data_IF_350777514016
#
_entry.id   IF_350777514016
#
_cell.length_a   1.000
_cell.length_b   1.000
_cell.length_c   1.000
_cell.angle_alpha   90.00
_cell.angle_beta   90.00
_cell.angle_gamma   90.00
#
_symmetry.space_group_name_H-M   'P 1'
#
loop_
_entity.id
_entity.type
_entity.pdbx_description
1 polymer ?
#
# COMPACT_ATOMS: atom_id res chain seq x y z
N UNK A 1 0.96 -1.63 -29.37
CA UNK A 1 0.17 -2.09 -28.14
C UNK A 1 -1.20 -1.80 -28.31
N UNK A 2 -2.47 -2.79 -28.17
CA UNK A 2 -3.90 -3.00 -28.39
C UNK A 2 -4.60 -2.65 -27.31
N UNK A 3 -5.33 -1.69 -26.65
CA UNK A 3 -6.23 -1.85 -25.82
C UNK A 3 -7.24 -2.60 -26.49
N UNK A 4 -8.60 -2.93 -25.85
CA UNK A 4 -9.45 -3.13 -25.62
C UNK A 4 -10.78 -2.25 -24.47
N UNK A 5 -11.31 -1.44 -24.93
CA UNK A 5 -12.40 -0.79 -24.00
C UNK A 5 -13.61 -0.92 -24.15
N UNK A 6 -14.72 -1.25 -23.58
CA UNK A 6 -15.80 -1.69 -23.44
C UNK A 6 -16.56 -1.42 -22.84
N UNK A 7 -17.92 -0.56 -22.64
CA UNK A 7 -18.55 0.34 -21.68
C UNK A 7 -17.79 0.81 -20.60
N UNK A 8 -17.41 1.86 -20.94
CA UNK A 8 -16.20 2.46 -20.17
C UNK A 8 -16.39 3.95 -20.00
N UNK A 9 -17.33 4.30 -19.35
CA UNK A 9 -18.03 5.87 -19.33
C UNK A 9 -18.62 6.06 -21.19
N UNK A 10 -18.49 7.22 -21.62
CA UNK A 10 -18.67 7.49 -22.62
C UNK A 10 -18.68 6.56 -23.63
N UNK A 11 -17.81 5.90 -23.75
CA UNK A 11 -17.30 4.62 -24.15
C UNK A 11 -18.43 3.36 -24.60
N UNK A 12 -19.39 3.93 -24.61
CA UNK A 12 -20.80 2.53 -24.66
C UNK A 12 -20.61 1.27 -25.37
N UNK A 13 -19.90 1.52 -26.73
CA UNK A 13 -19.45 0.29 -27.54
C UNK A 13 -18.17 -0.17 -26.96
N UNK A 14 -17.77 -1.66 -27.82
CA UNK A 14 -16.56 -2.36 -27.54
C UNK A 14 -15.77 -1.70 -29.00
N UNK A 15 -14.75 -1.05 -28.27
CA UNK A 15 -13.45 -0.34 -29.29
C UNK A 15 -12.75 -1.23 -28.65
N UNK A 16 -11.70 -1.00 -30.10
CA UNK A 16 -10.03 -1.42 -30.06
C UNK A 16 -9.29 -0.32 -30.30
N UNK A 17 -8.52 0.50 -29.61
CA UNK A 17 -7.26 1.11 -30.10
C UNK A 17 -6.03 0.64 -29.72
N UNK A 18 -5.34 1.00 -31.01
CA UNK A 18 -4.40 0.68 -31.22
C UNK A 18 -3.41 1.76 -30.67
N UNK A 19 -2.08 1.75 -30.18
CA UNK A 19 -0.93 2.34 -29.73
C UNK A 19 0.07 2.36 -30.19
N UNK A 20 0.54 3.31 -31.44
CA UNK A 20 2.06 3.31 -31.92
C UNK A 20 2.67 4.12 -30.83
N UNK A 21 3.97 4.35 -31.26
CA UNK A 21 5.00 5.74 -30.49
C UNK A 21 4.94 6.88 -30.12
N UNK A 22 3.81 7.39 -31.14
CA UNK A 22 3.55 8.85 -31.25
C UNK A 22 1.53 8.64 -30.92
N UNK A 23 0.63 8.81 -29.98
CA UNK A 23 -0.58 9.12 -30.34
C UNK A 23 -1.49 9.49 -29.30
N UNK A 24 -2.04 10.43 -30.21
CA UNK A 24 -2.82 12.31 -30.08
C UNK A 24 -4.85 11.50 -30.14
N UNK A 25 -5.22 11.40 -28.97
CA UNK A 25 -6.70 11.19 -28.23
C UNK A 25 -7.01 12.51 -28.69
N UNK A 26 -7.55 13.09 -30.32
CA UNK A 26 -8.57 14.15 -30.21
C UNK A 26 -10.29 14.21 -30.07
N UNK A 27 -10.78 15.16 -30.32
CA UNK A 27 -12.42 15.35 -30.13
C UNK A 27 -13.31 16.04 -29.08
N UNK A 28 -14.61 16.21 -29.74
CA UNK A 28 -15.21 16.93 -28.10
C UNK A 28 -15.04 16.40 -27.46
N UNK A 29 -15.82 17.53 -26.09
CA UNK A 29 -15.79 17.44 -24.87
C UNK A 29 -16.69 15.52 -24.38
N UNK A 30 -16.12 15.36 -23.48
CA UNK A 30 -16.56 13.94 -23.10
C UNK A 30 -17.04 12.96 -24.01
N UNK A 31 -16.35 12.84 -24.97
CA UNK A 31 -15.67 11.72 -25.92
C UNK A 31 -14.84 10.63 -25.89
N UNK A 32 -14.73 10.61 -24.31
CA UNK A 32 -13.77 9.39 -23.73
C UNK A 32 -12.32 9.50 -23.62
N UNK A 33 -11.84 10.96 -24.40
CA UNK A 33 -10.35 11.25 -24.31
C UNK A 33 -9.78 10.78 -22.86
N UNK A 34 -9.94 11.11 -22.11
CA UNK A 34 -9.51 11.34 -20.88
C UNK A 34 -9.84 9.90 -19.98
N UNK A 35 -10.92 9.44 -20.69
CA UNK A 35 -11.44 7.78 -19.91
C UNK A 35 -10.14 6.50 -20.37
N UNK A 36 -9.96 6.84 -22.27
CA UNK A 36 -8.50 6.06 -22.40
C UNK A 36 -7.50 6.47 -21.67
N UNK A 37 -7.33 7.84 -21.37
CA UNK A 37 -6.18 7.61 -20.87
C UNK A 37 -5.71 6.87 -19.68
N UNK A 38 -6.99 7.05 -18.61
CA UNK A 38 -7.01 6.60 -17.31
C UNK A 38 -7.39 5.30 -17.17
N UNK A 39 -7.51 4.77 -18.31
CA UNK A 39 -7.34 3.09 -17.82
C UNK A 39 -6.00 2.80 -18.60
N UNK A 40 -5.36 3.72 -19.50
CA UNK A 40 -3.57 2.92 -19.61
C UNK A 40 -3.24 3.26 -18.54
N UNK A 41 -3.02 4.66 -17.84
CA UNK A 41 -2.47 4.65 -16.25
C UNK A 41 -3.26 3.46 -15.51
N UNK A 42 -4.57 3.32 -15.05
CA UNK A 42 -4.54 2.43 -14.20
C UNK A 42 -3.75 0.34 -14.34
N UNK A 43 -3.75 0.12 -15.95
CA UNK A 43 -3.27 -0.61 -16.44
C UNK A 43 -1.85 -1.01 -16.08
N UNK A 44 -1.08 0.02 -16.30
CA UNK A 44 0.19 0.14 -15.67
C UNK A 44 0.99 0.11 -14.53
N UNK A 45 -0.39 1.02 -13.44
CA UNK A 45 0.13 0.79 -12.25
C UNK A 45 -0.35 -0.24 -11.62
N UNK A 46 -1.61 -1.19 -12.07
CA UNK A 46 -1.23 -2.89 -11.28
C UNK A 46 -0.35 -3.11 -12.03
N UNK A 47 0.20 -3.73 -13.25
CA UNK A 47 0.89 -4.41 -13.41
C UNK A 47 2.48 -3.89 -13.14
N UNK A 48 2.86 -2.62 -12.59
CA UNK A 48 4.17 -2.88 -12.45
C UNK A 48 4.16 -2.67 -11.06
N UNK A 49 3.64 -3.19 -9.91
CA UNK A 49 2.90 -3.19 -8.63
C UNK A 49 2.32 -4.73 -8.01
N UNK A 50 2.44 -5.76 -8.95
CA UNK A 50 2.73 -7.15 -8.59
C UNK A 50 3.77 -7.70 -8.42
N UNK A 51 4.78 -6.79 -9.17
CA UNK A 51 5.77 -7.65 -9.27
C UNK A 51 7.06 -7.20 -7.96
N UNK A 52 6.78 -6.35 -7.38
CA UNK A 52 7.38 -5.23 -6.32
C UNK A 52 6.85 -5.43 -4.82
N UNK A 53 6.14 -5.85 -4.29
CA UNK A 53 5.84 -6.30 -2.64
C UNK A 53 5.68 -7.09 -2.20
N UNK A 54 5.82 -7.57 -1.00
CA UNK A 54 5.14 -7.94 0.04
C UNK A 54 3.82 -7.58 0.43
N UNK A 55 3.18 -8.45 0.75
CA UNK A 55 1.63 -8.51 1.36
C UNK A 55 0.95 -7.39 1.57
N UNK A 56 0.22 -6.93 0.99
CA UNK A 56 -0.95 -5.68 0.75
C UNK A 56 -1.94 -6.31 1.80
N UNK A 57 -1.61 -5.32 3.54
CA UNK A 57 -2.65 -5.16 4.13
C UNK A 57 -3.65 -4.18 4.24
N UNK A 58 -4.84 -3.48 3.74
CA UNK A 58 -5.86 -3.71 3.59
C UNK A 58 -6.21 -2.94 4.86
N UNK A 59 -6.65 -1.38 4.78
CA UNK A 59 -6.85 -0.75 5.71
C UNK A 59 -7.68 -0.10 5.61
N UNK A 60 -9.29 0.19 5.36
CA UNK A 60 -10.24 0.56 4.61
C UNK A 60 -10.01 1.31 3.55
N UNK A 61 -9.73 2.45 3.38
CA UNK A 61 -9.30 3.12 1.96
C UNK A 61 -8.21 3.39 1.71
N UNK A 62 -7.23 2.67 2.21
CA UNK A 62 -5.37 2.21 1.99
C UNK A 62 -5.14 0.88 2.40
N UNK A 63 -4.19 0.83 1.51
CA UNK A 63 -3.41 -0.04 1.12
C UNK A 63 -1.70 0.31 2.15
N UNK A 64 -1.58 -0.35 2.67
CA UNK A 64 0.20 -0.37 3.41
C UNK A 64 0.88 -1.49 3.06
N UNK A 65 2.25 -1.30 2.23
CA UNK A 65 3.27 -1.92 1.88
C UNK A 65 4.39 -1.41 2.87
N UNK A 66 5.27 -2.52 2.47
CA UNK A 66 6.57 -2.58 3.99
C UNK A 66 7.92 -2.77 2.91
N UNK A 67 9.13 -2.21 3.23
CA UNK A 67 10.59 -2.42 2.82
C UNK A 67 10.94 -2.71 3.64
N UNK A 68 11.92 -3.80 4.43
CA UNK A 68 12.99 -3.20 5.71
C UNK A 68 14.19 -2.99 4.90
N UNK A 69 14.44 -1.69 5.44
CA UNK A 69 15.47 -0.91 5.12
C UNK A 69 16.92 -2.03 5.94
N UNK A 70 16.83 -1.69 6.89
CA UNK A 70 17.64 -2.60 7.73
C UNK A 70 16.75 -2.82 9.20
N UNK A 71 17.66 -3.62 9.95
CA UNK A 71 16.98 -3.97 11.47
C UNK A 71 16.94 -2.94 12.41
N UNK A 72 16.84 -1.67 11.73
CA UNK A 72 15.80 -0.89 12.83
C UNK A 72 14.82 0.18 11.97
N UNK A 73 14.41 0.04 10.86
CA UNK A 73 14.18 0.78 10.06
C UNK A 73 13.21 0.14 8.81
N UNK A 74 12.02 0.42 9.00
CA UNK A 74 10.56 -0.56 8.25
C UNK A 74 10.73 0.99 7.08
N UNK A 75 10.53 1.48 6.12
CA UNK A 75 9.84 1.92 5.06
C UNK A 75 8.08 1.51 4.70
N UNK A 76 7.66 2.29 4.59
CA UNK A 76 6.01 2.36 4.99
C UNK A 76 5.57 3.00 3.19
N UNK A 77 4.61 2.20 2.45
CA UNK A 77 4.33 2.42 1.24
C UNK A 77 2.64 2.40 1.52
N UNK A 78 2.40 3.77 1.35
CA UNK A 78 0.67 3.46 1.52
C UNK A 78 0.09 4.09 -0.29
N UNK A 79 -1.10 3.01 -0.53
CA UNK A 79 -1.67 3.66 -1.75
C UNK A 79 -2.81 2.82 -1.44
N UNK A 80 -3.81 4.00 -2.46
CA UNK A 80 -5.14 3.32 -2.52
C UNK A 80 -5.98 2.46 -2.12
N UNK A 81 -7.10 1.84 -1.80
CA UNK A 81 -6.99 0.26 -1.33
C UNK A 81 -7.86 0.10 -2.73
N UNK A 82 -8.30 -1.15 -2.85
CA UNK A 82 -9.19 -1.51 -4.22
C UNK A 82 -10.68 -1.24 -4.48
N UNK A 83 -10.80 -1.47 -2.73
CA UNK A 83 -12.04 -0.60 -2.49
C UNK A 83 -12.38 0.56 -2.62
N UNK A 84 -11.32 1.77 -2.23
CA UNK A 84 -11.50 3.01 -2.26
C UNK A 84 -11.78 3.24 -4.04
N UNK A 85 -10.82 2.65 -5.08
CA UNK A 85 -11.26 2.22 -6.07
C UNK A 85 -12.56 2.11 -6.62
N UNK A 86 -12.75 0.75 -6.65
CA UNK A 86 -14.16 0.39 -6.80
C UNK A 86 -15.35 1.17 -6.37
N UNK A 87 -15.53 1.68 -5.27
CA UNK A 87 -16.05 3.15 -4.82
C UNK A 87 -15.94 4.48 -5.68
N UNK A 88 -15.03 4.54 -6.07
CA UNK A 88 -14.67 5.74 -6.51
C UNK A 88 -14.93 5.67 -8.56
N UNK A 89 -15.78 4.07 -8.71
CA UNK A 89 -15.96 3.71 -9.94
C UNK A 89 -17.62 3.68 -9.29
N UNK A 90 -18.30 3.99 -10.72
CA UNK A 90 -19.42 4.29 -10.58
C UNK A 90 -19.96 2.99 -11.35
N UNK A 91 -21.71 2.81 -10.75
CA UNK A 91 -21.94 1.29 -11.79
C UNK A 91 -22.58 2.31 -13.24
N UNK A 92 -21.63 2.31 -14.16
CA UNK A 92 -21.40 2.91 -15.31
C UNK A 92 -21.20 4.22 -15.19
N UNK A 93 -19.68 4.32 -15.75
CA UNK A 93 -18.45 5.31 -15.60
C UNK A 93 -19.23 6.98 -15.95
N UNK A 94 -19.19 7.80 -14.80
CA UNK A 94 -18.94 9.39 -15.28
C UNK A 94 -18.07 9.50 -13.61
N UNK A 95 -17.87 11.22 -13.83
CA UNK A 95 -16.81 11.39 -12.93
C UNK A 95 -16.44 11.83 -12.03
N UNK A 96 -15.05 12.17 -11.64
CA UNK A 96 -14.41 12.71 -10.64
C UNK A 96 -13.59 13.61 -11.03
N UNK A 97 -13.51 15.20 -10.20
CA UNK A 97 -12.49 15.91 -10.23
C UNK A 97 -10.82 15.08 -9.47
N UNK A 98 -9.54 15.84 -9.98
CA UNK A 98 -8.90 14.81 -9.86
C UNK A 98 -8.86 14.52 -8.38
N UNK A 99 -8.33 13.13 -8.59
CA UNK A 99 -8.62 12.30 -7.20
C UNK A 99 -6.63 12.63 -7.12
N UNK A 100 -6.42 14.11 -6.50
CA UNK A 100 -5.85 14.24 -5.96
C UNK A 100 -4.83 13.23 -4.77
N UNK A 101 -4.26 12.66 -4.97
CA UNK A 101 -3.56 11.61 -3.79
C UNK A 101 -2.97 12.39 -2.81
N UNK A 102 -2.95 13.82 -2.95
CA UNK A 102 -2.13 14.71 -2.03
C UNK A 102 -2.97 14.86 -1.27
N UNK A 103 -4.61 15.58 -1.98
CA UNK A 103 -5.26 16.29 -1.52
C UNK A 103 -6.73 14.89 0.01
N UNK A 104 -6.65 14.18 -0.82
CA UNK A 104 -7.06 12.94 -0.25
C UNK A 104 -6.07 12.72 1.37
N UNK A 105 -4.68 12.56 0.85
CA UNK A 105 -3.59 12.06 2.14
C UNK A 105 -4.07 13.18 2.73
N UNK A 106 -3.82 14.76 2.28
CA UNK A 106 -4.38 15.76 3.53
C UNK A 106 -5.28 15.74 4.33
N UNK A 107 -6.68 15.28 3.72
CA UNK A 107 -8.03 15.05 4.23
C UNK A 107 -8.42 13.73 4.99
N UNK A 108 -7.57 12.76 5.26
CA UNK A 108 -7.30 11.73 5.52
C UNK A 108 -6.22 11.73 6.96
N UNK A 109 -5.40 13.05 6.89
CA UNK A 109 -4.48 12.83 7.71
C UNK A 109 -3.29 11.71 8.03
N UNK A 110 -2.79 11.35 6.42
CA UNK A 110 -1.80 10.50 6.49
C UNK A 110 -0.50 11.35 6.57
N UNK A 111 -0.35 12.22 7.48
CA UNK A 111 0.79 13.18 7.93
C UNK A 111 0.97 13.02 8.94
N UNK A 112 1.60 12.13 9.67
CA UNK A 112 1.98 11.89 11.38
C UNK A 112 2.77 11.75 11.39
N UNK A 113 3.78 12.62 12.51
CA UNK A 113 4.74 12.28 13.10
C UNK A 113 5.11 12.14 14.22
N UNK A 114 6.00 11.10 14.34
CA UNK A 114 6.23 10.46 16.25
C UNK A 114 5.38 9.85 16.65
N UNK A 115 4.73 8.78 15.20
CA UNK A 115 3.79 7.88 16.01
C UNK A 115 4.23 6.95 17.36
N UNK A 116 4.23 6.69 18.29
CA UNK A 116 4.61 5.89 19.24
C UNK A 116 3.91 4.72 19.13
N UNK A 117 4.10 3.70 18.92
CA UNK A 117 3.12 2.09 19.01
C UNK A 117 4.08 0.77 19.60
N UNK A 118 3.74 -0.40 20.03
CA UNK A 118 4.17 -1.12 20.62
C UNK A 118 3.83 -2.26 20.00
N UNK A 119 4.22 -3.25 18.83
CA UNK A 119 4.04 -4.36 18.58
C UNK A 119 3.95 -5.85 19.80
N UNK A 120 2.57 -6.23 19.81
CA UNK A 120 2.44 -7.24 20.86
C UNK A 120 2.30 -8.48 19.59
N UNK A 121 2.81 -9.52 19.96
CA UNK A 121 2.76 -10.76 19.71
C UNK A 121 2.05 -12.09 20.00
N UNK A 122 0.69 -12.29 19.99
CA UNK A 122 -0.28 -12.82 20.47
C UNK A 122 0.42 -14.28 20.55
N UNK A 123 1.39 -14.86 19.09
CA UNK A 123 2.00 -15.91 18.88
C UNK A 123 3.03 -15.79 17.83
N UNK A 124 4.07 -15.95 18.01
CA UNK A 124 4.55 -15.92 17.21
C UNK A 124 5.59 -17.46 16.88
N UNK A 125 4.89 -18.21 15.32
CA UNK A 125 4.86 -19.84 15.45
C UNK A 125 6.24 -19.60 14.29
N UNK A 126 7.49 -19.65 15.76
CA UNK A 126 9.14 -19.31 15.05
C UNK A 126 9.22 -20.89 14.06
N UNK A 127 9.92 -20.56 12.80
CA UNK A 127 10.93 -21.76 12.82
C UNK A 127 12.10 -22.24 13.63
N UNK A 128 12.01 -23.58 13.84
CA UNK A 128 12.46 -24.39 14.85
C UNK A 128 14.00 -23.95 15.03
N UNK A 129 14.71 -23.11 13.71
CA UNK A 129 15.90 -22.59 13.86
C UNK A 129 15.97 -21.13 15.32
N UNK A 130 15.18 -20.46 15.44
CA UNK A 130 15.18 -19.10 15.87
C UNK A 130 15.33 -19.65 17.56
N UNK A 131 15.84 -18.93 18.52
CA UNK A 131 16.11 -18.96 20.07
C UNK A 131 14.61 -18.97 20.66
N UNK A 132 13.74 -19.71 21.20
CA UNK A 132 12.54 -20.13 22.03
C UNK A 132 12.48 -18.58 22.91
N UNK A 133 13.88 -18.35 23.44
CA UNK A 133 14.06 -17.71 25.06
C UNK A 133 13.47 -16.16 24.19
N UNK A 134 14.01 -16.12 23.32
CA UNK A 134 14.02 -14.74 22.56
C UNK A 134 12.44 -14.34 21.97
N UNK A 135 12.13 -15.27 21.37
CA UNK A 135 10.99 -14.87 20.88
C UNK A 135 9.51 -15.03 22.18
N UNK A 136 9.90 -15.95 22.99
CA UNK A 136 8.85 -15.57 24.54
C UNK A 136 9.29 -14.17 24.73
N UNK A 137 10.59 -13.81 25.08
CA UNK A 137 10.67 -12.50 25.46
C UNK A 137 9.77 -11.08 24.84
N UNK A 138 10.31 -11.38 23.54
CA UNK A 138 9.39 -10.03 22.57
C UNK A 138 8.44 -10.35 22.59
N UNK A 139 7.44 -11.40 22.87
CA UNK A 139 5.91 -11.86 22.90
C UNK A 139 5.46 -11.41 24.59
N UNK A 140 6.35 -11.15 25.52
CA UNK A 140 6.06 -10.27 26.39
C UNK A 140 6.10 -9.06 26.19
N UNK A 141 7.15 -8.78 25.83
CA UNK A 141 7.46 -6.99 26.04
C UNK A 141 7.12 -6.48 24.83
N UNK A 142 7.25 -6.93 23.78
CA UNK A 142 6.51 -6.43 22.29
C UNK A 142 7.74 -5.62 22.08
N UNK A 143 7.38 -4.69 20.49
CA UNK A 143 8.56 -4.09 19.81
C UNK A 143 8.03 -2.66 20.16
N UNK A 144 8.67 -1.70 20.63
CA UNK A 144 8.42 -0.47 20.54
C UNK A 144 9.42 0.01 19.21
N UNK A 145 8.01 1.20 18.64
CA UNK A 145 8.69 1.65 17.43
C UNK A 145 8.43 3.19 17.30
N UNK A 146 8.93 4.00 16.52
CA UNK A 146 8.65 5.27 16.28
C UNK A 146 8.17 5.43 14.84
N UNK A 147 7.24 6.12 13.98
CA UNK A 147 6.94 6.15 12.39
C UNK A 147 6.64 7.36 12.55
N UNK A 148 6.83 8.01 11.64
CA UNK A 148 7.02 9.06 10.20
C UNK A 148 6.13 8.66 9.17
N UNK A 149 5.14 9.43 9.00
CA UNK A 149 4.55 9.38 7.78
C UNK A 149 4.06 10.59 6.80
N UNK A 150 4.68 11.02 5.33
CA UNK A 150 4.91 12.39 4.65
C UNK A 150 3.83 11.78 3.55
N UNK A 151 2.87 11.45 3.15
CA UNK A 151 2.25 11.90 1.84
C UNK A 151 1.76 10.23 1.91
N UNK A 152 2.71 9.59 0.30
CA UNK A 152 2.73 8.58 0.26
C UNK A 152 3.55 7.56 0.99
N UNK A 153 4.38 8.11 1.50
CA UNK A 153 5.94 7.19 2.24
C UNK A 153 6.00 7.69 3.57
N UNK A 154 6.23 6.72 3.90
CA UNK A 154 6.99 6.62 5.79
C UNK A 154 7.99 5.82 6.10
N UNK A 155 8.64 6.08 7.57
CA UNK A 155 9.11 5.17 7.83
C UNK A 155 9.14 4.58 9.66
N UNK A 156 9.36 3.69 9.89
CA UNK A 156 9.18 3.30 11.45
C UNK A 156 10.46 3.15 12.02
N UNK A 157 10.89 3.33 12.74
CA UNK A 157 12.20 3.41 13.24
C UNK A 157 11.88 2.23 14.53
N UNK A 158 12.20 1.02 14.72
CA UNK A 158 12.64 0.35 15.79
C UNK A 158 13.55 0.21 17.23
N UNK A 159 12.58 0.60 18.09
CA UNK A 159 13.56 1.69 19.39
C UNK A 159 13.54 0.54 20.04
N UNK A 160 13.18 -1.16 20.22
CA UNK A 160 13.67 -2.19 21.30
C UNK A 160 14.78 -2.82 20.07
N UNK A 161 15.67 -3.05 21.02
CA UNK A 161 17.11 -3.66 20.60
C UNK A 161 16.64 -5.28 20.60
N UNK A 162 16.67 -5.93 18.95
CA UNK A 162 16.84 -7.44 19.35
C UNK A 162 18.27 -7.87 19.03
N UNK A 163 18.48 -8.76 19.85
CA UNK A 163 19.89 -9.50 20.37
C UNK A 163 19.46 -10.83 20.49
N UNK A 164 20.70 -11.80 20.55
CA UNK A 164 20.67 -13.14 20.46
C UNK A 164 19.74 -13.69 19.03
N UNK A 165 19.52 -13.06 18.22
CA UNK A 165 18.77 -13.67 16.86
C UNK A 165 20.06 -14.33 15.57
N UNK A 166 19.70 -15.55 15.29
CA UNK A 166 20.55 -16.44 14.22
C UNK A 166 20.45 -15.68 13.28
N UNK A 167 21.10 -15.49 12.20
CA UNK A 167 21.10 -15.39 11.01
C UNK A 167 20.36 -15.30 10.10
N UNK A 168 19.76 -17.26 10.09
CA UNK A 168 18.46 -17.77 9.65
C UNK A 168 17.31 -17.36 9.95
N UNK A 169 16.77 -16.98 11.28
CA UNK A 169 15.65 -16.39 12.11
C UNK A 169 15.79 -14.99 11.66
N UNK A 170 16.76 -14.14 11.80
CA UNK A 170 16.73 -12.91 11.57
C UNK A 170 15.75 -12.30 10.79
N UNK A 171 15.43 -12.29 9.04
CA UNK A 171 14.84 -12.03 8.35
C UNK A 171 13.35 -12.29 8.53
N UNK A 172 12.52 -13.75 8.79
CA UNK A 172 11.56 -14.14 9.75
C UNK A 172 11.34 -13.13 10.74
N UNK A 173 11.97 -13.12 11.39
CA UNK A 173 11.48 -12.44 12.95
C UNK A 173 11.29 -10.67 12.07
N UNK A 174 12.30 -10.02 11.25
CA UNK A 174 12.02 -8.93 11.03
C UNK A 174 10.78 -8.88 9.99
N UNK A 175 10.51 -9.65 9.17
CA UNK A 175 9.36 -9.16 8.61
C UNK A 175 7.88 -9.34 9.67
N UNK A 176 8.29 -9.97 10.36
CA UNK A 176 7.11 -10.72 11.47
C UNK A 176 6.86 -9.04 12.37
N UNK A 177 7.89 -8.36 12.71
CA UNK A 177 7.88 -7.15 13.29
C UNK A 177 7.25 -6.46 12.05
N UNK A 178 7.96 -6.36 11.01
CA UNK A 178 7.04 -4.96 9.75
C UNK A 178 5.76 -5.10 9.79
N UNK A 179 5.42 -6.35 9.84
CA UNK A 179 3.76 -6.71 9.13
C UNK A 179 3.01 -6.26 10.66
N UNK A 180 3.66 -6.46 12.09
CA UNK A 180 3.10 -6.33 13.54
C UNK A 180 2.48 -4.58 13.61
N UNK A 181 3.87 -3.97 13.01
CA UNK A 181 3.51 -2.41 12.59
C UNK A 181 2.88 -1.92 11.65
N UNK A 182 3.05 -2.43 10.61
CA UNK A 182 1.93 -2.13 9.53
C UNK A 182 0.68 -2.50 10.00
N UNK A 183 0.31 -3.50 11.12
CA UNK A 183 -0.80 -3.60 11.62
C UNK A 183 -1.55 -2.65 12.55
N UNK A 184 -0.71 -2.34 13.75
CA UNK A 184 -0.53 -0.57 14.65
C UNK A 184 -0.88 0.29 14.00
N UNK A 185 -0.29 0.98 12.66
CA UNK A 185 -0.32 1.85 11.84
C UNK A 185 -1.56 1.70 11.30
N UNK A 186 -1.94 0.60 10.53
CA UNK A 186 -3.48 0.59 9.88
C UNK A 186 -4.66 0.83 10.53
N UNK A 187 -4.34 0.24 11.44
CA UNK A 187 -6.11 0.26 13.08
C UNK A 187 -5.86 1.67 13.26
N UNK A 188 -5.11 2.95 12.88
CA UNK A 188 -5.36 4.61 13.12
C UNK A 188 -5.96 4.51 11.47
N UNK A 189 -5.80 4.06 10.46
CA UNK A 189 -6.50 4.29 9.20
C UNK A 189 -7.73 4.08 8.99
N UNK A 190 -7.97 2.99 9.32
CA UNK A 190 -9.46 1.97 9.59
C UNK A 190 -10.81 2.76 10.37
N UNK A 191 -11.37 3.60 9.38
CA UNK A 191 -12.45 4.37 9.49
C UNK A 191 -13.39 3.18 10.71
N UNK A 192 -14.28 4.08 11.58
CA UNK A 192 -15.16 3.11 12.23
C UNK A 192 -16.44 3.52 11.74
#
# INVERSE_FOLDING_TARGET
MKLRIKSLGPISEESEIELGDLTVFFGPPNSGKSTVLRAIYYSLNTFGWELLSSKKLGYGLLNISYEIVDEKTVKLIFTPSDLLIRQSLPEGDFTFEPFSFIDFIKTHKVYERGIKGNVKFTSIVSPSECDEKVIKRLAEIGVNFEAEIIGNKGYARILTAIEGVSESCRDYLYHVIAEGIVEEIGKKFTLN
#
